data_IF_623628248641
#
_entry.id   IF_623628248641
#
_cell.length_a   1.000
_cell.length_b   1.000
_cell.length_c   1.000
_cell.angle_alpha   90.00
_cell.angle_beta   90.00
_cell.angle_gamma   90.00
#
_symmetry.space_group_name_H-M   'P 1'
#
loop_
_entity.id
_entity.type
_entity.pdbx_description
1 polymer ?
#
# COMPACT_ATOMS: atom_id res chain seq x y z
N UNK A 1 -8.18 2.33 6.99
CA UNK A 1 -6.58 1.88 6.25
C UNK A 1 -6.02 3.24 5.53
N UNK A 2 -6.80 3.51 4.49
CA UNK A 2 -5.97 4.62 3.66
C UNK A 2 -5.63 5.80 4.51
N UNK A 3 -7.02 6.17 5.50
CA UNK A 3 -6.58 7.49 6.33
C UNK A 3 -5.08 7.57 7.30
N UNK A 4 -4.96 6.10 7.49
CA UNK A 4 -3.77 5.97 8.57
C UNK A 4 -2.46 6.33 7.64
N UNK A 5 -2.44 5.58 6.13
CA UNK A 5 -1.08 5.99 4.88
C UNK A 5 -1.41 7.06 5.09
N UNK A 6 -2.21 8.28 4.32
CA UNK A 6 -2.21 9.25 4.33
C UNK A 6 -1.93 10.05 5.10
N UNK A 7 -2.15 9.95 6.23
CA UNK A 7 -1.39 10.71 7.42
C UNK A 7 -0.10 10.88 8.15
N UNK A 8 0.66 9.28 7.95
CA UNK A 8 2.05 9.63 7.65
C UNK A 8 2.44 10.40 6.98
N UNK A 9 3.66 11.31 8.08
CA UNK A 9 4.66 12.00 7.35
C UNK A 9 5.04 11.37 6.21
N UNK A 10 5.61 12.16 5.37
CA UNK A 10 6.33 11.53 4.20
C UNK A 10 5.49 10.26 3.42
N UNK A 11 4.28 10.14 3.24
CA UNK A 11 3.88 9.64 2.37
C UNK A 11 2.99 11.03 1.52
N UNK A 12 3.16 10.72 -0.08
CA UNK A 12 2.90 11.67 -0.19
C UNK A 12 1.38 10.96 -1.16
N UNK A 13 1.55 10.10 -1.36
CA UNK A 13 0.05 9.01 -2.04
C UNK A 13 -0.29 7.97 -1.38
N UNK A 14 -1.52 7.53 -1.16
CA UNK A 14 -1.76 6.16 -0.83
C UNK A 14 -2.10 5.88 -3.28
N UNK A 15 -1.48 5.26 -4.22
CA UNK A 15 -1.79 5.00 -5.25
C UNK A 15 -2.94 4.22 -5.23
N UNK A 16 -3.31 2.91 -4.35
CA UNK A 16 -3.52 1.94 -4.15
C UNK A 16 -4.12 1.28 -3.15
N UNK A 17 -5.21 0.51 -2.15
CA UNK A 17 -5.72 -0.37 -1.23
C UNK A 17 -6.25 -1.30 -1.81
N UNK A 18 -5.54 -2.63 -1.79
CA UNK A 18 -6.68 -3.65 -1.94
C UNK A 18 -7.16 -4.62 -0.84
N UNK A 19 -7.91 -5.07 -1.00
CA UNK A 19 -8.13 -6.41 0.62
C UNK A 19 -8.73 -7.38 -0.02
N UNK A 20 -8.34 -8.59 0.48
CA UNK A 20 -8.69 -10.23 0.51
C UNK A 20 -9.40 -10.29 1.47
N UNK A 21 -10.26 -11.15 1.39
CA UNK A 21 -11.39 -11.28 2.64
C UNK A 21 -11.14 -13.45 2.50
N UNK A 22 -10.08 -14.21 3.20
CA UNK A 22 -10.04 -15.47 3.20
C UNK A 22 -11.32 -15.59 4.22
N UNK A 23 -11.60 -15.09 5.25
CA UNK A 23 -12.47 -15.48 6.40
C UNK A 23 -13.15 -14.09 6.97
N UNK A 24 -13.90 -14.16 7.88
CA UNK A 24 -14.53 -13.35 8.77
C UNK A 24 -13.04 -12.13 10.35
N UNK A 25 -11.55 -13.36 9.96
CA UNK A 25 -10.90 -12.09 10.64
C UNK A 25 -9.59 -12.82 10.14
N UNK A 26 -9.81 -13.02 8.56
CA UNK A 26 -8.38 -13.33 8.13
C UNK A 26 -8.76 -12.69 6.96
N UNK A 27 -8.20 -11.43 7.14
CA UNK A 27 -7.85 -10.16 5.92
C UNK A 27 -6.59 -9.85 5.79
N UNK A 28 -6.18 -9.96 4.41
CA UNK A 28 -4.94 -9.71 3.66
C UNK A 28 -4.83 -8.53 3.00
N UNK A 29 -4.03 -7.39 3.46
CA UNK A 29 -4.56 -5.97 2.79
C UNK A 29 -3.38 -5.56 1.88
N UNK A 30 -2.93 -5.09 0.74
CA UNK A 30 -2.22 -4.79 -0.55
C UNK A 30 -2.12 -3.18 -0.13
N UNK A 31 -1.12 -2.41 -0.31
CA UNK A 31 -1.02 -0.82 -0.30
C UNK A 31 0.36 -1.20 -1.16
N UNK A 32 -0.20 -0.20 -2.85
CA UNK A 32 0.83 0.84 -3.13
C UNK A 32 0.71 2.63 -2.53
N UNK A 33 1.96 3.06 -2.27
CA UNK A 33 2.75 3.79 -1.94
C UNK A 33 3.42 4.64 -2.20
N UNK A 34 3.39 6.08 -2.67
CA UNK A 34 4.20 6.97 -3.16
C UNK A 34 4.54 8.09 -1.87
N UNK A 35 5.81 7.89 -1.66
CA UNK A 35 6.58 8.56 -0.89
C UNK A 35 7.66 9.45 -1.42
N UNK A 36 7.65 10.73 -0.64
CA UNK A 36 8.65 12.09 -0.48
C UNK A 36 10.17 11.00 -1.34
N UNK A 37 10.19 11.20 -2.74
CA UNK A 37 11.80 11.32 -2.84
C UNK A 37 12.65 11.72 -2.54
N UNK A 38 12.58 12.60 -1.29
CA UNK A 38 14.13 12.84 -0.74
C UNK A 38 13.94 12.18 0.52
N UNK A 39 12.59 11.14 0.95
CA UNK A 39 12.98 10.52 2.15
C UNK A 39 13.83 9.51 1.90
N UNK A 40 14.87 9.20 2.97
CA UNK A 40 15.67 8.68 3.16
C UNK A 40 14.79 7.11 3.16
N UNK A 41 16.13 6.28 3.03
CA UNK A 41 14.86 4.71 2.95
C UNK A 41 14.65 4.27 4.37
N UNK A 42 15.93 4.52 5.54
CA UNK A 42 15.41 3.92 6.15
C UNK A 42 13.93 4.94 7.23
N UNK A 43 13.68 6.05 6.91
CA UNK A 43 12.45 6.23 7.26
C UNK A 43 11.57 5.64 6.66
N UNK A 44 11.71 5.48 5.32
CA UNK A 44 10.56 4.61 4.15
C UNK A 44 10.16 3.50 5.01
N UNK A 45 11.38 2.20 5.65
CA UNK A 45 11.09 1.69 6.82
C UNK A 45 10.19 1.86 8.13
N UNK A 46 10.97 2.53 8.67
CA UNK A 46 9.65 3.38 9.70
C UNK A 46 8.71 3.41 9.50
N UNK A 47 8.30 4.27 8.41
CA UNK A 47 7.23 4.43 8.01
C UNK A 47 6.26 3.34 7.63
N UNK A 48 6.42 2.62 7.05
CA UNK A 48 6.23 1.01 6.76
C UNK A 48 5.69 0.73 7.68
N UNK A 49 6.77 0.64 9.18
CA UNK A 49 6.27 -0.04 10.36
C UNK A 49 5.46 0.65 11.25
N UNK A 50 4.98 2.16 11.11
CA UNK A 50 4.20 2.74 11.83
C UNK A 50 2.63 2.50 11.58
N UNK A 51 2.87 2.32 9.65
CA UNK A 51 1.36 2.31 8.76
C UNK A 51 0.98 0.56 9.92
N UNK A 52 1.40 -0.50 9.12
CA UNK A 52 1.38 -1.58 9.43
C UNK A 52 1.01 -1.88 10.95
N UNK A 53 1.16 -1.11 11.76
CA UNK A 53 0.81 -1.35 13.56
C UNK A 53 -0.44 -0.62 14.19
N UNK A 54 -0.10 0.96 12.81
CA UNK A 54 -1.37 1.10 13.02
C UNK A 54 -2.73 0.32 12.70
N UNK A 55 -2.52 -0.12 11.10
CA UNK A 55 -3.56 -0.52 10.51
C UNK A 55 -4.23 -2.03 11.45
N UNK A 56 -3.30 -3.10 12.24
CA UNK A 56 -3.57 -4.17 12.81
C UNK A 56 -4.06 -3.26 14.06
N UNK A 57 -3.68 -2.45 14.66
CA UNK A 57 -4.08 -1.80 15.85
C UNK A 57 -5.71 -1.76 15.43
N UNK A 58 -5.77 -0.93 14.62
CA UNK A 58 -7.10 -0.64 14.08
C UNK A 58 -8.10 -1.74 13.72
N UNK A 59 -7.52 -2.83 13.11
CA UNK A 59 -8.36 -3.70 12.80
C UNK A 59 -7.50 -5.27 12.57
N UNK A 60 -7.66 -5.55 13.78
CA UNK A 60 -7.45 -6.87 14.28
C UNK A 60 -7.60 -8.29 13.46
N UNK A 61 -8.50 -8.33 12.39
CA UNK A 61 -9.13 -8.94 11.37
C UNK A 61 -8.19 -9.27 10.45
N UNK A 62 -7.16 -8.12 10.44
CA UNK A 62 -5.89 -7.93 9.31
C UNK A 62 -4.95 -9.03 9.83
N UNK A 63 -4.63 -9.70 8.97
CA UNK A 63 -3.44 -10.64 9.86
C UNK A 63 -2.16 -10.88 8.38
N UNK A 64 -2.56 -9.97 7.64
CA UNK A 64 -1.25 -10.06 6.24
C UNK A 64 -1.45 -8.23 5.94
N UNK A 65 -0.13 -7.98 5.66
CA UNK A 65 -0.20 -6.60 5.31
C UNK A 65 1.25 -6.80 4.17
N UNK A 66 0.79 -6.24 2.83
CA UNK A 66 2.32 -6.05 2.13
C UNK A 66 1.95 -4.44 1.36
N UNK A 67 3.14 -4.13 1.57
CA UNK A 67 3.00 -2.75 1.27
C UNK A 67 4.30 -2.35 0.19
N UNK A 68 4.34 -1.80 -0.79
CA UNK A 68 5.27 -1.71 -2.12
C UNK A 68 5.45 0.17 -1.91
N UNK A 69 6.95 0.65 -1.91
CA UNK A 69 7.15 1.69 -2.21
C UNK A 69 6.98 2.20 -3.99
N UNK A 70 6.34 2.71 -4.43
CA UNK A 70 6.09 3.16 -5.69
C UNK A 70 5.90 4.45 -6.00
N UNK A 71 6.06 4.77 -6.64
CA UNK A 71 6.33 6.31 -7.12
C UNK A 71 4.67 6.22 -8.00
N UNK A 72 3.80 7.16 -8.09
CA UNK A 72 2.54 7.46 -8.87
C UNK A 72 2.45 7.35 -10.43
N UNK A 73 3.81 7.89 -11.39
CA UNK A 73 3.64 7.67 -12.48
C UNK A 73 3.93 6.06 -12.45
N UNK A 74 5.24 5.53 -11.85
CA UNK A 74 5.46 3.97 -11.83
C UNK A 74 4.41 2.93 -11.82
N UNK A 75 3.51 3.53 -10.80
CA UNK A 75 1.91 2.42 -10.66
C UNK A 75 1.09 2.20 -11.54
N UNK A 76 1.05 4.18 -12.15
CA UNK A 76 0.41 4.34 -13.28
C UNK A 76 0.17 3.61 -14.74
N UNK A 77 1.64 3.35 -14.86
CA UNK A 77 2.55 2.68 -15.95
C UNK A 77 2.42 1.05 -16.33
N UNK A 78 1.94 0.38 -14.96
CA UNK A 78 2.03 -0.94 -14.69
C UNK A 78 0.64 -1.19 -15.01
N UNK A 79 -0.38 -0.76 -14.23
CA UNK A 79 -1.81 -0.95 -14.34
C UNK A 79 -2.12 -1.05 -16.06
N UNK A 80 -1.45 -0.22 -16.74
CA UNK A 80 -1.90 0.57 -18.20
C UNK A 80 -0.97 -0.63 -19.22
N UNK A 81 -0.09 -1.33 -19.01
CA UNK A 81 0.34 -2.40 -19.19
C UNK A 81 0.03 -3.88 -19.29
N UNK A 82 -0.53 -4.44 -17.75
CA UNK A 82 -1.35 -5.26 -17.65
C UNK A 82 -2.70 -5.50 -18.26
N UNK A 83 -3.20 -4.54 -18.91
CA UNK A 83 -4.43 -4.04 -19.09
C UNK A 83 -4.67 -4.30 -20.51
N UNK A 84 -3.53 -3.95 -21.18
CA UNK A 84 -3.24 -3.86 -22.71
C UNK A 84 -2.77 -5.60 -22.76
N UNK A 85 -2.46 -6.29 -22.03
CA UNK A 85 -2.09 -7.70 -22.21
C UNK A 85 -2.93 -8.28 -22.25
N UNK A 86 -4.39 -8.05 -21.08
CA UNK A 86 -5.47 -8.50 -21.07
C UNK A 86 -6.39 -8.76 -22.04
N UNK A 87 -6.51 -7.46 -23.14
CA UNK A 87 -6.73 -7.35 -24.39
C UNK A 87 -6.29 -8.08 -25.69
N UNK A 88 -5.30 -9.01 -25.56
CA UNK A 88 -4.42 -9.36 -26.32
C UNK A 88 -4.85 -10.65 -26.69
N UNK A 89 -5.19 -11.07 -25.71
CA UNK A 89 -6.11 -12.84 -25.51
C UNK A 89 -7.25 -12.90 -25.57
#
# INVERSE_FOLDING_TARGET
MKAIADAQPGVARVNELLTMHFGPSDILVALSLDFDDAMPAGEVERTVSRIEKAIKSAHPDVTRIFIEAQSFEGHWGSDVEERASELSN
#
